data_IF_129535987641
#
_entry.id   IF_129535987641
#
_cell.length_a   1.000
_cell.length_b   1.000
_cell.length_c   1.000
_cell.angle_alpha   90.00
_cell.angle_beta   90.00
_cell.angle_gamma   90.00
#
_symmetry.space_group_name_H-M   'P 1'
#
loop_
_entity.id
_entity.type
_entity.pdbx_description
1 polymer ?
#
# COMPACT_ATOMS: atom_id res chain seq x y z
N UNK A 1 -5.37 19.53 -22.16
CA UNK A 1 -6.12 18.67 -20.94
C UNK A 1 -7.56 18.43 -21.40
N UNK A 2 -7.97 17.14 -21.97
CA UNK A 2 -9.35 16.79 -22.07
C UNK A 2 -10.57 17.41 -20.33
N UNK A 3 -11.12 17.76 -20.57
CA UNK A 3 -12.59 18.66 -19.84
C UNK A 3 -12.78 17.65 -18.48
N UNK A 4 -12.72 16.56 -18.67
CA UNK A 4 -12.73 15.15 -18.05
C UNK A 4 -11.55 15.27 -16.87
N UNK A 5 -10.42 15.44 -17.68
CA UNK A 5 -9.05 15.13 -16.54
C UNK A 5 -9.17 16.67 -15.19
N UNK A 6 -9.52 17.63 -15.82
CA UNK A 6 -9.49 19.03 -14.72
C UNK A 6 -10.61 18.40 -13.36
N UNK A 7 -11.89 17.60 -13.82
CA UNK A 7 -12.72 17.66 -13.26
C UNK A 7 -11.86 16.33 -11.79
N UNK A 8 -11.42 15.59 -12.29
CA UNK A 8 -10.90 14.65 -11.54
C UNK A 8 -9.72 15.18 -11.04
N UNK A 9 -8.84 16.05 -11.10
CA UNK A 9 -8.03 16.63 -10.70
C UNK A 9 -8.48 17.36 -9.48
N UNK A 10 -9.49 18.43 -9.59
CA UNK A 10 -10.66 19.46 -8.68
C UNK A 10 -10.81 17.88 -7.50
N UNK A 11 -11.55 17.02 -7.78
CA UNK A 11 -12.32 15.84 -6.75
C UNK A 11 -10.98 15.24 -5.99
N UNK A 12 -9.74 14.60 -6.62
CA UNK A 12 -8.71 14.31 -5.96
C UNK A 12 -7.94 15.09 -4.63
N UNK A 13 -7.58 16.55 -5.50
CA UNK A 13 -7.47 17.37 -4.49
C UNK A 13 -8.33 17.86 -3.07
N UNK A 14 -9.71 18.23 -3.78
CA UNK A 14 -10.49 18.21 -2.56
C UNK A 14 -10.67 17.25 -1.67
N UNK A 15 -10.67 15.79 -2.22
CA UNK A 15 -10.75 14.51 -0.92
C UNK A 15 -8.91 14.62 -0.27
N UNK A 16 -8.12 15.19 -1.02
CA UNK A 16 -6.50 15.24 -0.31
C UNK A 16 -6.82 16.32 0.47
N UNK A 17 -7.20 17.31 0.37
CA UNK A 17 -7.01 18.27 1.33
C UNK A 17 -8.29 18.23 2.48
N UNK A 18 -9.43 17.54 2.04
CA UNK A 18 -10.29 16.99 3.28
C UNK A 18 -9.68 16.11 4.23
N UNK A 19 -9.12 14.84 3.05
CA UNK A 19 -8.45 14.15 4.69
C UNK A 19 -7.15 14.51 5.41
N UNK A 20 -6.15 15.87 5.03
CA UNK A 20 -5.63 16.44 5.70
C UNK A 20 -6.30 17.59 6.58
N UNK A 21 -7.40 17.89 6.32
CA UNK A 21 -8.57 18.66 7.35
C UNK A 21 -9.07 18.23 8.26
N UNK A 22 -9.33 16.61 8.33
CA UNK A 22 -10.01 15.85 9.04
C UNK A 22 -9.18 15.26 9.97
N UNK A 23 -7.56 14.96 9.37
CA UNK A 23 -6.76 14.41 10.78
C UNK A 23 -6.41 15.29 11.34
N UNK A 24 -5.91 16.31 10.80
CA UNK A 24 -5.67 17.60 11.49
C UNK A 24 -6.96 17.79 12.76
N UNK A 25 -7.78 17.79 12.23
CA UNK A 25 -9.52 18.10 13.46
C UNK A 25 -9.63 16.99 14.15
N UNK A 26 -9.05 15.95 13.90
CA UNK A 26 -8.78 14.96 14.83
C UNK A 26 -7.85 14.95 16.04
N UNK A 27 -7.21 15.07 15.32
CA UNK A 27 -5.75 15.17 16.53
C UNK A 27 -5.90 16.42 17.47
N UNK A 28 -6.38 17.71 17.43
CA UNK A 28 -6.96 18.53 17.89
C UNK A 28 -8.23 18.27 18.89
N UNK A 29 -8.76 16.73 18.40
CA UNK A 29 -10.33 16.62 19.19
C UNK A 29 -10.02 15.94 20.62
N UNK A 30 -10.80 16.32 20.89
CA UNK A 30 -11.00 15.37 22.79
C UNK A 30 -11.20 13.88 22.47
N UNK A 31 -11.63 13.13 21.58
CA UNK A 31 -11.64 12.31 21.15
C UNK A 31 -10.23 11.37 21.16
N UNK A 32 -8.82 11.76 20.74
CA UNK A 32 -7.39 11.77 20.40
C UNK A 32 -6.55 11.42 21.48
N UNK A 33 -6.99 12.33 22.89
CA UNK A 33 -6.57 11.53 24.12
C UNK A 33 -7.00 10.71 24.68
N UNK A 34 -8.26 10.02 24.64
CA UNK A 34 -9.11 8.88 24.76
C UNK A 34 -8.65 7.74 23.91
N UNK A 35 -8.72 7.98 22.37
CA UNK A 35 -8.16 6.53 21.93
C UNK A 35 -6.43 6.38 22.29
N UNK A 36 -5.45 7.68 22.17
CA UNK A 36 -4.89 7.29 22.98
C UNK A 36 -4.24 6.74 24.05
N UNK A 37 -4.83 7.49 25.19
CA UNK A 37 -5.19 6.15 26.01
C UNK A 37 -5.20 4.95 26.37
N UNK A 38 -6.45 4.71 25.36
CA UNK A 38 -6.86 2.96 25.12
C UNK A 38 -5.72 2.58 24.77
N UNK A 39 -4.98 3.39 23.60
CA UNK A 39 -4.02 2.08 22.86
C UNK A 39 -2.62 2.17 23.77
N UNK A 40 -2.20 2.66 24.23
CA UNK A 40 -1.34 2.96 25.38
C UNK A 40 -1.88 1.81 26.32
N UNK A 41 -2.33 1.41 26.83
CA UNK A 41 -3.21 0.79 27.63
C UNK A 41 -3.11 -1.29 27.12
N UNK A 42 -3.75 -1.09 25.78
CA UNK A 42 -4.13 -2.29 25.00
C UNK A 42 -2.82 -2.14 23.72
N UNK A 43 -1.67 -2.07 24.05
CA UNK A 43 -1.05 -1.83 23.20
C UNK A 43 -0.69 -3.35 22.39
N UNK A 44 -0.62 -4.14 22.81
CA UNK A 44 -0.79 -5.59 21.82
C UNK A 44 -1.86 -6.04 21.25
N UNK A 45 -2.97 -5.57 21.77
CA UNK A 45 -4.36 -5.79 21.19
C UNK A 45 -4.26 -4.99 19.98
N UNK A 46 -3.88 -3.66 20.34
CA UNK A 46 -4.19 -2.74 18.89
C UNK A 46 -3.00 -2.99 18.06
N UNK A 47 -2.15 -3.73 18.19
CA UNK A 47 -0.97 -3.93 17.32
C UNK A 47 -1.64 -5.42 16.54
N UNK A 48 -1.77 -6.65 17.17
CA UNK A 48 -2.71 -7.78 16.66
C UNK A 48 -3.81 -7.13 15.70
N UNK A 49 -4.67 -6.76 16.04
CA UNK A 49 -5.64 -5.77 15.33
C UNK A 49 -5.52 -5.20 13.99
N UNK A 50 -4.66 -4.13 14.42
CA UNK A 50 -3.90 -3.74 12.93
C UNK A 50 -3.23 -4.55 12.07
N UNK A 51 -2.12 -5.95 12.92
CA UNK A 51 -1.47 -6.32 11.84
C UNK A 51 -2.87 -7.28 11.07
N UNK A 52 -3.78 -7.98 11.73
CA UNK A 52 -4.97 -8.70 11.14
C UNK A 52 -5.96 -8.06 9.77
N UNK A 53 -5.77 -6.91 10.24
CA UNK A 53 -6.43 -6.18 9.09
C UNK A 53 -5.80 -5.49 8.24
N UNK A 54 -4.70 -5.69 8.64
CA UNK A 54 -3.60 -5.37 7.18
C UNK A 54 -3.42 -6.38 6.15
N UNK A 55 -3.15 -7.44 6.86
CA UNK A 55 -2.80 -8.98 6.26
C UNK A 55 -4.66 -8.95 5.53
N UNK A 56 -5.52 -8.63 5.85
CA UNK A 56 -7.36 -9.19 5.47
C UNK A 56 -7.44 -8.11 4.31
N UNK A 57 -6.52 -6.67 4.54
CA UNK A 57 -6.62 -6.15 3.20
C UNK A 57 -5.83 -6.25 2.31
N UNK A 58 -4.69 -7.12 2.37
CA UNK A 58 -3.97 -7.31 1.39
C UNK A 58 -4.23 -8.62 0.53
N UNK A 59 -5.44 -8.97 0.97
CA UNK A 59 -6.41 -10.07 0.50
C UNK A 59 -7.40 -9.71 -0.28
N UNK A 60 -8.06 -8.12 0.07
CA UNK A 60 -9.18 -7.92 -0.60
C UNK A 60 -8.81 -6.06 -1.22
N UNK A 61 -8.96 -5.87 -2.47
CA UNK A 61 -8.25 -5.04 -2.68
C UNK A 61 -9.47 -3.52 -2.05
N UNK A 62 -10.32 -3.69 -2.10
CA UNK A 62 -11.47 -2.62 -1.93
C UNK A 62 -10.89 -2.00 -0.11
N UNK A 63 -10.29 -2.74 0.50
CA UNK A 63 -10.10 -2.46 2.00
C UNK A 63 -8.79 -1.46 1.89
N UNK A 64 -8.78 -0.05 2.18
CA UNK A 64 -7.75 0.46 2.30
C UNK A 64 -6.78 0.26 3.59
N UNK A 65 -6.09 -0.61 3.82
CA UNK A 65 -5.52 -1.15 4.63
C UNK A 65 -4.48 -0.33 4.89
N UNK A 66 -3.09 0.24 3.86
CA UNK A 66 -2.59 0.96 4.31
C UNK A 66 -2.37 2.31 4.60
N UNK A 67 -3.90 2.79 4.82
CA UNK A 67 -4.20 4.47 4.86
C UNK A 67 -4.53 4.31 6.80
N UNK A 68 -4.93 3.03 7.41
CA UNK A 68 -5.20 2.52 8.33
C UNK A 68 -3.51 2.20 9.38
N UNK A 69 -2.73 1.62 8.71
CA UNK A 69 -1.47 1.63 9.33
C UNK A 69 -0.62 2.95 9.36
N UNK A 70 -0.69 3.49 8.53
CA UNK A 70 -0.17 4.76 8.71
C UNK A 70 -0.86 5.96 9.09
N UNK A 71 -1.91 6.22 9.34
CA UNK A 71 -2.86 6.46 10.68
C UNK A 71 -2.75 6.05 11.90
N UNK A 72 -1.62 4.78 11.96
CA UNK A 72 -1.35 3.91 13.01
C UNK A 72 0.54 4.69 14.00
N UNK A 73 0.56 5.92 13.11
CA UNK A 73 1.70 6.28 13.26
C UNK A 73 1.90 7.48 14.19
N UNK A 74 1.41 8.24 14.93
CA UNK A 74 0.97 9.27 16.17
C UNK A 74 0.57 8.38 17.66
N UNK A 75 0.62 6.37 17.24
CA UNK A 75 0.27 5.78 18.43
C UNK A 75 1.57 4.87 18.72
N UNK A 76 1.58 4.61 17.23
CA UNK A 76 2.98 3.49 17.31
C UNK A 76 4.57 4.10 16.78
N UNK A 77 4.54 5.38 16.53
CA UNK A 77 5.60 5.61 15.91
C UNK A 77 5.79 5.02 14.56
N UNK A 78 6.51 5.90 13.70
CA UNK A 78 6.82 5.53 12.27
C UNK A 78 7.32 4.30 12.07
N UNK A 79 8.31 3.98 13.10
CA UNK A 79 9.06 2.26 13.25
C UNK A 79 8.06 1.04 13.11
N UNK A 80 6.99 1.25 14.53
CA UNK A 80 6.58 0.49 15.40
C UNK A 80 5.02 0.43 14.03
N UNK A 81 4.64 1.41 13.73
CA UNK A 81 3.43 1.00 12.40
C UNK A 81 3.96 0.84 11.34
N UNK A 82 5.22 0.52 10.78
CA UNK A 82 5.32 0.36 9.54
C UNK A 82 5.81 -1.14 9.66
N UNK A 83 6.53 -1.38 11.13
CA UNK A 83 7.09 -3.32 11.03
C UNK A 83 5.61 -4.16 11.13
N UNK A 84 4.29 -3.16 11.47
CA UNK A 84 3.07 -3.53 11.42
C UNK A 84 2.55 -3.93 10.10
N UNK A 85 2.81 -3.28 9.36
CA UNK A 85 2.31 -3.06 8.13
C UNK A 85 3.22 -3.69 7.15
N UNK A 86 4.63 -3.88 7.23
CA UNK A 86 4.93 -4.95 6.60
C UNK A 86 4.94 -6.35 7.15
N UNK A 87 5.02 -7.00 8.09
CA UNK A 87 4.06 -8.09 8.63
C UNK A 87 3.18 -8.01 7.96
N UNK A 88 2.18 -7.81 8.16
CA UNK A 88 0.77 -7.61 7.48
C UNK A 88 0.66 -7.70 6.38
N UNK A 89 1.24 -7.10 5.42
CA UNK A 89 1.34 -7.27 3.95
C UNK A 89 2.02 -8.43 4.07
N UNK A 90 3.11 -8.90 4.24
CA UNK A 90 4.08 -10.21 3.71
C UNK A 90 3.29 -11.17 4.01
N UNK A 91 1.75 -11.04 5.85
CA UNK A 91 1.22 -12.46 6.03
C UNK A 91 0.35 -12.52 4.57
N UNK A 92 -0.73 -11.41 4.94
CA UNK A 92 -1.82 -11.58 3.64
C UNK A 92 -1.12 -11.90 2.35
N UNK A 93 0.18 -11.36 1.67
CA UNK A 93 0.30 -11.75 0.28
C UNK A 93 0.87 -12.97 0.25
N UNK A 94 1.61 -13.71 1.52
CA UNK A 94 1.78 -15.29 1.49
C UNK A 94 0.60 -15.74 1.01
N UNK A 95 -0.79 -15.86 1.33
CA UNK A 95 -1.74 -16.22 1.44
C UNK A 95 -2.48 -15.81 0.25
N UNK A 96 -2.13 -14.65 -0.52
CA UNK A 96 -2.96 -14.39 -1.60
C UNK A 96 -1.63 -15.22 -2.58
N UNK A 97 -0.72 -14.90 -2.96
CA UNK A 97 0.15 -16.02 -3.28
C UNK A 97 -0.02 -17.50 -3.83
N UNK A 98 0.10 -17.99 -2.82
CA UNK A 98 -0.93 -19.44 -2.09
C UNK A 98 -2.05 -19.56 -2.61
N UNK A 99 -3.08 -18.99 -2.88
CA UNK A 99 -4.65 -18.79 -3.42
C UNK A 99 -4.10 -18.67 -4.83
N UNK A 100 -3.56 -17.56 -5.84
CA UNK A 100 -3.06 -17.29 -6.65
C UNK A 100 -2.84 -18.94 -7.64
N UNK A 101 -2.06 -19.48 -6.43
CA UNK A 101 -0.90 -20.86 -7.11
C UNK A 101 -1.87 -21.74 -6.93
N UNK A 102 -2.70 -22.00 -6.10
CA UNK A 102 -3.15 -22.87 -6.18
C UNK A 102 -4.77 -23.30 -6.79
N UNK A 103 -5.45 -21.68 -7.16
CA UNK A 103 -6.80 -21.88 -8.08
C UNK A 103 -6.72 -20.86 -9.17
N UNK A 104 -5.70 -20.25 -9.25
CA UNK A 104 -5.04 -19.59 -10.45
C UNK A 104 -6.29 -18.32 -11.33
N UNK A 105 -6.48 -18.92 -12.59
CA UNK A 105 -7.58 -17.84 -12.92
C UNK A 105 -8.81 -17.95 -12.76
N UNK A 106 -9.52 -18.73 -11.79
CA UNK A 106 -10.69 -18.55 -11.47
C UNK A 106 -10.44 -17.53 -10.00
N UNK A 107 -9.75 -17.67 -8.88
CA UNK A 107 -9.59 -16.67 -7.88
C UNK A 107 -9.43 -15.26 -8.72
N UNK A 108 -8.62 -14.92 -9.50
CA UNK A 108 -8.37 -14.03 -10.55
C UNK A 108 -9.82 -13.58 -10.78
N UNK A 109 -10.23 -14.04 -11.66
CA UNK A 109 -11.44 -13.73 -12.33
C UNK A 109 -13.00 -13.14 -11.06
N UNK A 110 -12.47 -13.44 -9.84
CA UNK A 110 -13.16 -13.07 -8.67
C UNK A 110 -12.58 -11.65 -7.93
N UNK A 111 -11.70 -11.31 -7.96
CA UNK A 111 -11.26 -10.02 -7.40
C UNK A 111 -11.11 -9.22 -8.15
N UNK A 112 -10.07 -9.45 -9.57
CA UNK A 112 -9.81 -8.45 -10.22
C UNK A 112 -10.46 -8.26 -12.00
N UNK A 113 -10.60 -7.10 -12.67
CA UNK A 113 -10.98 -7.14 -14.12
C UNK A 113 -10.65 -7.60 -14.96
N UNK A 114 -10.90 -7.72 -16.02
CA UNK A 114 -10.22 -8.35 -17.14
C UNK A 114 -9.18 -8.60 -17.28
N UNK A 115 -9.13 -6.61 -17.66
CA UNK A 115 -7.77 -5.95 -18.33
C UNK A 115 -6.46 -6.42 -16.99
N UNK A 116 -7.11 -6.71 -15.77
CA UNK A 116 -5.50 -6.99 -14.80
C UNK A 116 -5.23 -8.31 -14.90
N UNK A 117 -6.39 -9.03 -15.32
CA UNK A 117 -6.28 -10.55 -15.58
C UNK A 117 -5.08 -10.94 -16.75
N UNK A 118 -5.61 -10.23 -17.69
CA UNK A 118 -5.05 -9.74 -19.05
C UNK A 118 -3.72 -10.10 -18.91
N UNK A 119 -3.40 -9.03 -18.13
CA UNK A 119 -1.94 -8.23 -17.86
C UNK A 119 -0.85 -9.65 -17.14
N UNK A 120 -1.81 -9.74 -15.76
CA UNK A 120 -1.24 -10.99 -15.23
C UNK A 120 -0.87 -11.77 -16.28
N UNK A 121 -1.86 -12.63 -16.79
CA UNK A 121 -1.51 -13.44 -17.93
C UNK A 121 -0.97 -14.13 -18.86
N UNK A 122 -0.15 -12.39 -19.54
CA UNK A 122 0.26 -12.35 -20.55
C UNK A 122 1.73 -12.01 -19.85
N UNK A 123 2.35 -12.20 -18.90
CA UNK A 123 2.89 -11.51 -18.25
C UNK A 123 4.18 -12.68 -18.31
N UNK A 124 5.69 -12.77 -18.91
CA UNK A 124 6.05 -13.51 -18.42
C UNK A 124 7.65 -13.09 -17.89
N UNK A 125 7.65 -14.24 -16.84
CA UNK A 125 9.15 -14.21 -16.04
C UNK A 125 10.34 -14.43 -16.87
N UNK A 126 11.33 -14.16 -17.20
CA UNK A 126 12.73 -14.43 -17.63
C UNK A 126 13.33 -15.50 -16.20
N UNK A 127 13.47 -16.61 -16.46
CA UNK A 127 14.01 -17.63 -15.58
C UNK A 127 15.46 -17.07 -15.34
N UNK A 128 15.56 -17.07 -13.52
CA UNK A 128 16.90 -16.49 -12.90
C UNK A 128 16.24 -14.99 -12.37
N UNK A 129 15.19 -14.41 -12.92
CA UNK A 129 14.77 -12.98 -12.65
C UNK A 129 13.55 -12.33 -12.22
N UNK A 130 13.10 -13.75 -11.57
CA UNK A 130 12.02 -14.06 -10.45
C UNK A 130 11.88 -12.85 -9.44
N UNK A 131 13.14 -12.65 -8.59
CA UNK A 131 13.30 -11.64 -7.79
C UNK A 131 12.61 -10.53 -7.78
N UNK A 132 13.60 -10.08 -8.81
CA UNK A 132 13.26 -8.71 -10.04
C UNK A 132 12.09 -8.34 -10.13
N UNK A 133 11.80 -9.51 -11.20
CA UNK A 133 10.70 -9.33 -11.58
C UNK A 133 9.15 -8.83 -10.70
N UNK A 134 9.12 -9.65 -9.26
CA UNK A 134 8.14 -9.35 -8.14
C UNK A 134 8.70 -7.46 -7.45
N UNK A 135 9.96 -7.83 -7.09
CA UNK A 135 10.39 -6.60 -6.82
C UNK A 135 10.04 -5.47 -7.50
N UNK A 136 10.00 -5.36 -9.06
CA UNK A 136 10.13 -4.35 -10.13
C UNK A 136 8.37 -4.03 -9.96
N UNK A 137 7.67 -5.82 -10.27
CA UNK A 137 5.70 -5.10 -10.13
C UNK A 137 5.72 -4.25 -8.72
N UNK A 138 6.06 -4.81 -8.41
CA UNK A 138 5.39 -3.78 -6.54
C UNK A 138 5.99 -2.65 -6.47
N UNK A 139 7.35 -1.83 -6.93
CA UNK A 139 7.59 -0.77 -7.20
C UNK A 139 6.63 -0.04 -8.27
N UNK A 140 6.93 -0.42 -9.43
CA UNK A 140 6.00 0.13 -11.00
C UNK A 140 4.30 0.24 -11.29
N UNK A 141 3.83 -1.15 -10.27
CA UNK A 141 2.65 -1.28 -10.36
C UNK A 141 1.23 -0.32 -9.04
N UNK A 142 2.37 0.26 -8.16
CA UNK A 142 2.21 1.02 -7.11
C UNK A 142 1.00 0.46 -5.96
N UNK A 143 0.79 0.87 -4.99
CA UNK A 143 -0.15 0.40 -3.90
C UNK A 143 -1.59 -0.02 -4.67
N UNK A 144 -2.19 0.29 -6.37
CA UNK A 144 -3.34 -0.12 -6.48
C UNK A 144 -3.55 -1.54 -6.84
N UNK A 145 -2.31 -1.95 -7.26
CA UNK A 145 -2.21 -3.30 -7.51
C UNK A 145 -1.61 -4.54 -6.85
N UNK A 146 -1.36 -3.86 -5.77
CA UNK A 146 -0.48 -4.71 -4.86
C UNK A 146 -1.11 -6.09 -4.91
N UNK A 147 -2.11 -6.16 -4.91
CA UNK A 147 -2.53 -7.54 -4.69
C UNK A 147 -2.27 -8.43 -5.83
N UNK A 148 -2.64 -7.83 -7.13
CA UNK A 148 -2.48 -8.34 -7.75
C UNK A 148 -1.51 -9.04 -8.46
N UNK A 149 -0.15 -8.06 -7.32
CA UNK A 149 1.28 -8.68 -7.68
C UNK A 149 1.05 -10.07 -7.12
N UNK A 150 0.52 -10.51 -5.76
CA UNK A 150 1.14 -11.76 -4.79
C UNK A 150 -0.17 -12.46 -5.13
N UNK A 151 -1.22 -11.92 -6.47
CA UNK A 151 -1.92 -13.65 -6.84
C UNK A 151 -1.28 -13.93 -7.31
N UNK A 152 -0.75 -12.85 -8.77
CA UNK A 152 0.02 -13.11 -9.77
C UNK A 152 1.18 -13.59 -9.49
N UNK A 153 2.03 -13.62 -8.88
CA UNK A 153 2.98 -14.23 -8.48
C UNK A 153 3.17 -15.53 -8.48
N UNK A 154 1.54 -16.19 -7.81
CA UNK A 154 1.61 -17.17 -7.56
C UNK A 154 0.79 -18.09 -8.39
N UNK A 155 -0.02 -16.98 -9.47
CA UNK A 155 -0.47 -17.74 -11.02
C UNK A 155 0.56 -18.24 -11.60
N UNK A 156 1.89 -16.91 -11.40
CA UNK A 156 2.52 -17.55 -12.85
C UNK A 156 4.09 -17.91 -12.35
N UNK A 157 3.64 -18.65 -10.94
CA UNK A 157 4.48 -20.33 -10.37
C UNK A 157 5.91 -19.17 -10.35
N UNK A 158 5.97 -18.23 -9.57
CA UNK A 158 7.21 -18.03 -9.11
C UNK A 158 8.05 -18.47 -7.74
N UNK A 159 9.11 -19.26 -8.09
CA UNK A 159 9.17 -19.86 -6.53
C UNK A 159 8.79 -19.13 -5.18
N UNK A 160 8.69 -19.79 -4.14
CA UNK A 160 7.96 -18.79 -2.90
C UNK A 160 9.08 -18.09 -2.23
N UNK A 161 9.96 -18.41 -2.51
CA UNK A 161 10.94 -17.76 -0.96
C UNK A 161 12.02 -16.55 -2.35
N UNK A 162 11.74 -16.63 -3.39
CA UNK A 162 11.85 -15.65 -4.71
C UNK A 162 10.64 -14.37 -4.85
N UNK A 163 9.54 -15.22 -4.35
CA UNK A 163 8.74 -14.38 -4.47
C UNK A 163 8.63 -13.22 -3.23
N UNK A 164 9.12 -14.33 -1.71
CA UNK A 164 9.13 -13.54 -0.52
C UNK A 164 10.42 -12.66 -0.60
N UNK A 165 11.11 -12.85 -0.93
CA UNK A 165 12.76 -12.25 -1.00
C UNK A 165 12.20 -10.85 -1.67
N UNK A 166 11.70 -10.57 -2.71
CA UNK A 166 11.21 -9.54 -3.55
C UNK A 166 10.31 -8.47 -3.42
N UNK A 167 9.10 -9.55 -2.90
CA UNK A 167 8.35 -8.79 -1.72
C UNK A 167 9.03 -7.99 -0.41
N UNK A 168 9.66 -9.07 0.01
CA UNK A 168 10.42 -7.50 1.45
C UNK A 168 11.13 -6.60 1.32
N UNK A 169 11.79 -7.14 0.42
CA UNK A 169 12.55 -5.97 -0.35
C UNK A 169 12.22 -4.36 -0.71
N UNK A 170 10.79 -5.28 -1.95
CA UNK A 170 10.38 -4.07 -2.19
C UNK A 170 9.40 -3.31 -1.41
N UNK A 171 9.09 -3.95 0.00
CA UNK A 171 8.58 -3.37 0.62
C UNK A 171 9.14 -2.11 2.04
N UNK A 172 10.56 -2.41 1.85
CA UNK A 172 11.64 -1.44 2.59
C UNK A 172 11.41 -0.71 1.61
N UNK A 173 11.93 -0.83 0.30
CA UNK A 173 12.28 0.29 -0.22
C UNK A 173 11.03 1.34 -0.84
N UNK A 174 9.99 1.05 -0.41
CA UNK A 174 8.56 1.92 -1.03
C UNK A 174 8.34 2.05 0.45
N UNK A 175 8.25 1.45 1.41
CA UNK A 175 7.17 1.17 2.77
C UNK A 175 8.05 2.16 3.68
N UNK A 176 9.38 2.39 3.85
CA UNK A 176 10.01 2.78 4.68
C UNK A 176 10.46 4.76 4.69
N UNK A 177 10.53 4.97 3.18
CA UNK A 177 10.42 6.32 2.73
C UNK A 177 8.92 6.48 2.90
N UNK A 178 7.86 5.77 2.72
CA UNK A 178 6.19 6.17 2.77
C UNK A 178 6.15 6.97 4.26
N UNK A 179 6.36 5.60 5.24
CA UNK A 179 6.31 6.11 6.57
C UNK A 179 6.84 7.10 7.17
N UNK A 180 8.29 7.61 6.77
CA UNK A 180 8.59 8.29 7.55
C UNK A 180 8.99 9.94 6.77
N UNK A 181 7.85 10.13 5.64
CA UNK A 181 7.12 11.12 5.12
C UNK A 181 5.62 11.54 5.91
N UNK A 182 5.29 10.15 5.86
CA UNK A 182 3.83 10.47 6.51
C UNK A 182 4.02 11.45 8.28
N UNK A 183 5.22 10.52 8.88
CA UNK A 183 5.41 11.06 10.08
C UNK A 183 5.81 12.23 10.20
N UNK A 184 6.80 12.89 8.81
CA UNK A 184 6.75 14.04 8.79
C UNK A 184 5.89 15.16 9.18
N UNK A 185 4.61 14.71 8.53
CA UNK A 185 3.55 15.21 7.87
C UNK A 185 2.72 15.43 9.07
N UNK A 186 2.80 14.36 10.14
CA UNK A 186 1.90 14.01 11.56
C UNK A 186 2.72 14.80 12.81
N UNK A 187 4.05 15.25 12.38
CA UNK A 187 4.84 15.72 13.07
C UNK A 187 4.72 17.14 13.01
N UNK A 188 4.09 18.00 12.01
CA UNK A 188 4.22 19.23 11.71
C UNK A 188 5.99 19.63 11.13
N UNK A 189 6.91 18.67 11.29
CA UNK A 189 8.86 18.79 10.67
C UNK A 189 8.47 18.91 9.70
N UNK A 190 10.11 19.52 9.22
CA UNK A 190 10.10 20.01 7.84
C UNK A 190 9.20 20.19 7.09
N UNK A 191 8.11 21.32 7.46
CA UNK A 191 7.12 21.48 5.90
C UNK A 191 7.41 21.53 5.14
N UNK A 192 8.56 22.08 4.27
CA UNK A 192 9.10 22.41 3.17
C UNK A 192 9.44 21.62 2.57
N UNK A 193 10.17 20.56 3.46
CA UNK A 193 10.73 19.51 2.65
C UNK A 193 9.63 18.39 2.64
N UNK A 194 8.38 18.23 3.33
CA UNK A 194 7.45 17.32 3.35
C UNK A 194 6.74 17.57 2.03
N UNK A 195 6.37 18.49 1.49
CA UNK A 195 5.55 19.28 0.30
C UNK A 195 5.98 18.92 -0.95
N UNK A 196 7.60 19.82 -0.96
CA UNK A 196 8.49 19.22 -1.92
C UNK A 196 8.62 17.71 -2.53
N UNK A 197 9.15 16.88 -1.62
CA UNK A 197 8.37 15.39 -1.45
C UNK A 197 7.47 14.60 -2.18
N UNK A 198 6.00 15.52 -1.29
CA UNK A 198 5.13 14.97 -1.53
C UNK A 198 4.87 15.52 -3.45
N UNK A 199 5.20 16.92 -3.34
CA UNK A 199 5.27 17.11 -5.15
C UNK A 199 6.03 16.53 -6.00
N UNK A 200 7.04 15.77 -5.89
CA UNK A 200 7.50 15.10 -6.58
C UNK A 200 7.40 13.90 -6.79
N UNK A 201 7.25 13.22 -5.88
CA UNK A 201 5.98 11.81 -5.44
C UNK A 201 4.64 12.30 -6.04
N UNK A 202 3.97 13.45 -6.14
CA UNK A 202 2.75 13.09 -6.91
C UNK A 202 3.13 13.67 -8.49
N UNK A 203 4.69 13.98 -9.15
CA UNK A 203 4.80 14.37 -10.22
C UNK A 203 5.52 12.79 -10.83
N UNK A 204 6.17 12.17 -9.87
CA UNK A 204 6.73 10.60 -10.11
C UNK A 204 5.81 9.98 -10.65
N UNK A 205 4.10 9.76 -9.88
CA UNK A 205 2.97 9.22 -10.17
C UNK A 205 2.48 9.97 -11.49
N UNK A 206 2.28 11.15 -11.15
CA UNK A 206 1.59 11.91 -12.82
C UNK A 206 2.66 11.87 -14.34
N UNK A 207 3.47 11.39 -13.74
CA UNK A 207 4.51 10.95 -14.96
C UNK A 207 4.72 9.53 -15.40
N UNK A 208 4.41 8.28 -14.20
CA UNK A 208 4.48 7.26 -14.64
C UNK A 208 3.09 6.51 -14.74
N UNK A 209 2.12 7.52 -14.64
CA UNK A 209 0.69 6.99 -14.73
C UNK A 209 0.79 6.79 -16.44
N UNK A 210 0.69 7.46 -17.02
CA UNK A 210 1.03 7.40 -18.48
C UNK A 210 1.02 5.99 -19.12
N UNK A 211 2.27 5.87 -18.32
CA UNK A 211 3.03 3.89 -18.63
C UNK A 211 1.99 3.21 -18.56
N UNK A 212 1.20 2.92 -17.67
CA UNK A 212 0.32 1.97 -16.76
C UNK A 212 -0.93 1.65 -17.17
N UNK A 213 -1.27 3.15 -17.55
CA UNK A 213 -2.94 3.45 -17.67
C UNK A 213 -3.60 3.99 -19.03
N UNK A 214 -3.38 2.70 -20.49
CA UNK A 214 -3.41 2.93 -21.10
C UNK A 214 -4.79 2.15 -21.22
#
# INVERSE_FOLDING_TARGET
MKKESIRYWAILLFFFAAFLFFTNWFFKSSYFPIVDAWVKTNIVLYVVALFVYKSIGVLFPPIPAGVVTLASIPFLGWFGAYLVDMAGSIAGGMVAYWLGNKYGKKILGKLFDATTIEKITNTKVKKGKEIEAVFMFRVLLGSTILEAVYYGAGFLKIPFGKFLIGATLSHIVVGVPSFLLANNIFSGKNIILTIVLSVVALIFVLKTKGRYFE
#
